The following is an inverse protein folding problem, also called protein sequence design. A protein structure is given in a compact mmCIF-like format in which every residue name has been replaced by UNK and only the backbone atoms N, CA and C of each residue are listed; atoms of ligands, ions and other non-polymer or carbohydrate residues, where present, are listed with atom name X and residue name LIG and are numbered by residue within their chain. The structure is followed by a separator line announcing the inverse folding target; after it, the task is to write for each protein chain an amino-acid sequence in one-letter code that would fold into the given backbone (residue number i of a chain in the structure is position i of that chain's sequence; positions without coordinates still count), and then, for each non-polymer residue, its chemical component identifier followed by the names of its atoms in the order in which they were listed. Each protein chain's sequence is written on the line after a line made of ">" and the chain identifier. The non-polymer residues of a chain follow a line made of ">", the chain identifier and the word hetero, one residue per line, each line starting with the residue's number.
data_IF_674943127676
#
_entry.id   IF_674943127676
#
_cell.length_a   1.000
_cell.length_b   1.000
_cell.length_c   1.000
_cell.angle_alpha   90.00
_cell.angle_beta   90.00
_cell.angle_gamma   90.00
#
_symmetry.space_group_name_H-M   'P 1'
#
loop_
_entity.id
_entity.type
_entity.pdbx_description
1 polymer ?
#
# COMPACT_ATOMS: atom_id res chain seq x y z
N UNK A 1 9.61 26.06 13.93
CA UNK A 1 8.73 24.86 14.45
C UNK A 1 7.33 24.49 13.58
N UNK A 2 7.72 22.84 13.20
CA UNK A 2 7.07 22.66 12.32
C UNK A 2 5.55 22.90 12.21
N UNK A 3 4.83 23.05 11.03
CA UNK A 3 3.49 23.18 10.99
C UNK A 3 2.32 22.45 11.81
N UNK A 4 3.24 20.70 11.13
CA UNK A 4 2.98 19.45 11.85
C UNK A 4 2.79 19.63 13.03
N UNK A 5 3.69 19.83 14.32
CA UNK A 5 3.30 20.02 15.61
C UNK A 5 2.72 21.26 16.29
N UNK A 6 2.06 21.96 15.47
CA UNK A 6 1.14 23.05 15.78
C UNK A 6 -0.41 22.14 15.60
N UNK A 7 -0.83 21.41 14.41
CA UNK A 7 -1.44 20.74 14.08
C UNK A 7 -1.88 19.75 15.48
N UNK A 8 -1.39 19.01 15.65
CA UNK A 8 -1.16 17.60 16.67
C UNK A 8 -1.76 18.58 17.86
N UNK A 9 -0.69 19.71 18.53
CA UNK A 9 -1.04 20.36 19.72
C UNK A 9 -2.66 21.11 19.78
N UNK A 10 -3.15 21.55 18.76
CA UNK A 10 -4.73 21.98 18.97
C UNK A 10 -5.75 20.79 19.10
N UNK A 11 -5.34 19.69 18.54
CA UNK A 11 -6.31 18.37 17.99
C UNK A 11 -5.90 17.90 19.81
N UNK A 12 -5.38 17.92 20.83
CA UNK A 12 -5.02 17.33 22.38
C UNK A 12 -5.57 18.25 22.93
N UNK A 13 -6.02 19.45 22.64
CA UNK A 13 -6.55 20.66 23.31
C UNK A 13 -8.46 21.00 23.09
N UNK A 14 -8.85 19.85 23.27
CA UNK A 14 -10.49 19.90 23.97
C UNK A 14 -10.97 21.15 22.94
N UNK A 15 -11.36 20.85 21.29
CA UNK A 15 -12.41 21.31 20.85
C UNK A 15 -13.42 21.02 20.17
N UNK A 16 -14.48 21.05 20.04
CA UNK A 16 -15.87 20.29 19.98
C UNK A 16 -16.03 19.63 18.73
N UNK A 17 -16.61 18.91 18.01
CA UNK A 17 -15.78 18.41 16.92
C UNK A 17 -16.53 18.66 15.70
N UNK A 18 -17.37 19.99 15.69
CA UNK A 18 -18.05 21.01 14.71
C UNK A 18 -16.61 21.73 14.50
N UNK A 19 -16.10 22.45 15.31
CA UNK A 19 -14.48 22.90 15.26
C UNK A 19 -13.41 21.99 15.14
N UNK A 20 -13.55 20.86 15.12
CA UNK A 20 -12.52 20.26 14.21
C UNK A 20 -12.76 19.85 12.53
N UNK A 21 -14.00 19.68 12.76
CA UNK A 21 -14.30 19.02 10.86
C UNK A 21 -13.86 20.39 10.27
N UNK A 22 -14.02 21.40 10.79
CA UNK A 22 -13.76 23.05 10.23
C UNK A 22 -12.16 23.04 9.84
N UNK A 23 -11.43 22.78 10.99
CA UNK A 23 -10.22 23.31 10.89
C UNK A 23 -9.49 21.52 10.08
N UNK A 24 -10.28 20.51 10.18
CA UNK A 24 -9.66 19.58 9.30
C UNK A 24 -9.92 19.82 7.99
N UNK A 25 -11.13 19.81 7.22
CA UNK A 25 -11.41 20.85 5.82
C UNK A 25 -10.20 21.35 5.54
N UNK A 26 -9.99 22.41 6.36
CA UNK A 26 -8.79 22.80 5.78
C UNK A 26 -8.10 22.93 5.86
N UNK A 27 -6.99 21.80 6.86
CA UNK A 27 -6.09 21.05 6.68
C UNK A 27 -6.00 20.15 5.17
N UNK A 28 -6.94 19.71 4.98
CA UNK A 28 -6.76 18.56 3.58
C UNK A 28 -6.71 19.97 2.45
N UNK A 29 -7.79 21.15 2.06
CA UNK A 29 -7.12 21.85 0.87
C UNK A 29 -5.82 22.54 1.08
N UNK A 30 -5.24 22.62 2.54
CA UNK A 30 -3.74 23.19 2.50
C UNK A 30 -3.10 21.78 1.40
N UNK A 31 -3.05 20.77 2.18
CA UNK A 31 -2.21 19.20 1.83
C UNK A 31 -2.30 19.23 0.30
N UNK A 32 -3.39 20.01 -0.14
CA UNK A 32 -3.97 19.68 -1.93
C UNK A 32 -3.33 20.59 -2.92
N UNK A 33 -3.16 21.60 -2.26
CA UNK A 33 -2.32 23.13 -2.63
C UNK A 33 -0.93 22.85 -2.59
N UNK A 34 -0.04 21.99 -1.24
CA UNK A 34 1.11 21.77 -1.11
C UNK A 34 1.59 20.71 -2.31
N UNK A 35 0.28 19.34 -2.31
CA UNK A 35 0.80 18.42 -2.98
C UNK A 35 0.75 19.07 -4.55
N UNK A 36 -0.20 19.97 -5.01
CA UNK A 36 0.07 20.82 -5.90
C UNK A 36 1.38 21.44 -6.17
N UNK A 37 1.82 22.37 -5.53
CA UNK A 37 3.22 22.71 -5.46
C UNK A 37 4.30 22.13 -5.49
N UNK A 38 4.13 20.99 -5.04
CA UNK A 38 5.51 19.38 -4.72
C UNK A 38 5.47 19.20 -6.43
N UNK A 39 3.90 18.81 -7.27
CA UNK A 39 3.92 18.58 -8.30
C UNK A 39 4.88 19.55 -9.42
N UNK A 40 4.40 20.88 -9.33
CA UNK A 40 5.04 21.49 -10.23
C UNK A 40 6.34 22.03 -10.53
N UNK A 41 6.99 22.01 -8.80
CA UNK A 41 8.44 22.07 -8.38
C UNK A 41 9.42 20.84 -8.96
N UNK A 42 8.61 19.28 -8.73
CA UNK A 42 9.32 18.05 -9.60
C UNK A 42 9.39 18.01 -10.84
N UNK A 43 8.09 19.01 -11.94
CA UNK A 43 8.22 19.41 -13.15
C UNK A 43 9.69 19.71 -13.42
N UNK A 44 9.75 20.83 -12.72
CA UNK A 44 11.20 21.71 -12.79
C UNK A 44 12.11 20.94 -12.45
N UNK A 45 12.35 19.86 -11.67
CA UNK A 45 13.55 18.89 -11.36
C UNK A 45 13.34 18.21 -12.65
N UNK A 46 12.19 17.49 -12.83
CA UNK A 46 12.67 16.74 -14.43
C UNK A 46 13.16 17.66 -15.59
N UNK A 47 12.96 18.88 -15.88
CA UNK A 47 13.51 19.33 -16.32
C UNK A 47 14.48 19.80 -16.60
N UNK A 48 15.32 20.17 -15.15
CA UNK A 48 16.58 20.50 -15.20
C UNK A 48 17.74 19.32 -15.06
N UNK A 49 16.83 17.94 -14.88
CA UNK A 49 17.86 16.52 -15.15
C UNK A 49 17.68 16.20 -16.64
N UNK A 50 17.16 16.92 -17.62
CA UNK A 50 17.08 17.05 -18.81
C UNK A 50 17.92 17.69 -19.16
N UNK A 51 18.00 18.85 -18.52
CA UNK A 51 19.06 19.75 -19.10
C UNK A 51 20.80 19.19 -18.83
N UNK A 52 20.61 18.42 -17.50
CA UNK A 52 22.05 17.60 -17.43
C UNK A 52 22.64 16.62 -17.84
N UNK A 53 21.39 15.84 -18.63
CA UNK A 53 21.23 14.71 -19.40
C UNK A 53 22.34 15.37 -20.75
N UNK A 54 21.33 16.36 -21.24
CA UNK A 54 22.19 17.28 -22.42
C UNK A 54 23.38 17.60 -22.84
N UNK A 55 23.81 17.92 -21.25
CA UNK A 55 25.20 18.36 -21.29
C UNK A 55 26.15 16.81 -21.20
N UNK A 56 25.55 16.00 -20.41
CA UNK A 56 26.51 14.54 -20.27
C UNK A 56 26.38 13.73 -22.32
N UNK A 57 25.84 14.31 -22.70
CA UNK A 57 25.51 13.93 -23.94
C UNK A 57 26.41 14.51 -24.96
N UNK A 58 26.29 15.57 -25.15
CA UNK A 58 27.20 16.59 -25.49
C UNK A 58 28.98 16.10 -24.91
N UNK A 59 29.32 16.17 -23.85
CA UNK A 59 30.22 16.06 -23.60
C UNK A 59 30.70 14.69 -23.67
N UNK A 60 30.21 13.55 -23.55
CA UNK A 60 30.11 12.06 -23.89
C UNK A 60 30.64 12.40 -25.58
N UNK A 61 29.97 13.33 -26.53
CA UNK A 61 30.61 13.15 -27.59
C UNK A 61 31.24 14.05 -28.25
N UNK A 62 31.93 14.97 -27.50
CA UNK A 62 33.38 15.65 -27.31
C UNK A 62 34.63 14.88 -27.06
N UNK A 63 34.69 13.77 -25.63
CA UNK A 63 35.11 12.78 -25.69
C UNK A 63 35.31 11.77 -26.63
N UNK A 64 34.57 11.42 -27.40
CA UNK A 64 34.49 10.26 -28.42
C UNK A 64 35.03 10.99 -29.28
N UNK A 65 34.55 12.16 -29.91
CA UNK A 65 35.52 13.06 -30.83
C UNK A 65 37.14 12.98 -30.66
N UNK A 66 37.56 13.02 -29.55
CA UNK A 66 38.80 13.21 -29.32
C UNK A 66 39.58 12.15 -29.22
N UNK A 67 38.90 11.08 -28.67
CA UNK A 67 39.24 9.70 -28.91
C UNK A 67 39.59 8.86 -30.50
N UNK A 68 38.71 9.71 -31.13
CA UNK A 68 39.17 9.44 -32.76
C UNK A 68 40.49 10.41 -33.10
N UNK A 69 40.00 11.43 -32.92
CA UNK A 69 41.22 11.89 -33.24
C UNK A 69 42.74 11.51 -32.70
N UNK A 70 42.59 11.02 -31.44
CA UNK A 70 43.54 10.64 -30.77
C UNK A 70 44.59 9.42 -31.46
N UNK A 71 43.61 8.27 -32.01
CA UNK A 71 43.59 7.36 -32.70
C UNK A 71 43.81 7.37 -34.20
N UNK A 72 43.61 8.74 -34.90
CA UNK A 72 43.81 8.93 -36.11
C UNK A 72 45.60 9.44 -36.25
N UNK A 73 45.79 10.20 -35.32
CA UNK A 73 46.98 10.80 -34.54
C UNK A 73 48.05 9.96 -34.39
N UNK A 74 47.62 8.74 -33.66
CA UNK A 74 48.37 7.33 -33.09
C UNK A 74 49.07 6.61 -34.60
N UNK A 75 47.88 6.42 -35.41
CA UNK A 75 48.04 6.19 -36.90
C UNK A 75 48.99 6.57 -37.93
N UNK A 76 48.82 7.85 -37.66
CA UNK A 76 49.52 9.03 -38.64
C UNK A 76 50.98 8.43 -38.21
N UNK A 77 51.44 8.58 -36.92
CA UNK A 77 52.85 8.12 -35.93
C UNK A 77 53.36 7.38 -36.14
N UNK A 78 52.56 5.89 -36.52
CA UNK A 78 53.40 4.64 -36.60
C UNK A 78 53.31 4.65 -38.08
N UNK A 79 52.69 5.81 -39.40
CA UNK A 79 53.21 5.77 -40.58
C UNK A 79 54.70 5.91 -40.89
N UNK A 80 54.58 7.13 -40.09
CA UNK A 80 55.75 8.28 -40.16
C UNK A 80 57.02 7.44 -39.71
N UNK A 81 56.97 6.88 -38.50
CA UNK A 81 57.98 6.35 -37.97
C UNK A 81 59.63 6.50 -38.57
N UNK A 82 58.87 5.63 -39.76
CA UNK A 82 60.39 4.90 -40.25
C UNK A 82 60.63 5.43 -41.70
N UNK A 83 60.24 6.69 -42.15
CA UNK A 83 59.83 7.56 -43.05
C UNK A 83 60.59 9.25 -42.66
N UNK A 84 59.89 9.48 -41.87
CA UNK A 84 59.85 10.87 -41.10
C UNK A 84 59.91 10.82 -39.97
N UNK A 85 60.71 10.85 -39.17
CA UNK A 85 61.02 11.26 -37.73
C UNK A 85 60.43 12.11 -36.85
N UNK A 86 61.05 13.24 -37.53
CA UNK A 86 60.05 14.75 -37.20
C UNK A 86 58.55 14.67 -37.62
N UNK A 87 57.80 14.34 -38.25
CA UNK A 87 56.62 14.28 -38.80
C UNK A 87 55.86 13.03 -37.41
N UNK A 88 57.00 11.91 -37.43
CA UNK A 88 56.24 11.41 -36.49
C UNK A 88 56.18 12.28 -35.02
N UNK A 89 57.31 12.57 -34.33
CA UNK A 89 57.43 13.38 -32.98
C UNK A 89 56.50 14.31 -33.28
N UNK A 90 55.77 15.22 -34.09
CA UNK A 90 54.92 16.00 -34.20
C UNK A 90 53.51 15.56 -34.36
N UNK A 91 53.33 14.35 -34.08
CA UNK A 91 52.05 13.56 -34.22
C UNK A 91 51.92 12.99 -33.46
N UNK A 92 53.04 12.68 -32.13
CA UNK A 92 53.41 12.23 -30.68
C UNK A 92 52.88 13.50 -30.08
N UNK A 93 53.42 14.51 -30.14
CA UNK A 93 52.97 15.84 -29.69
C UNK A 93 51.54 16.23 -29.68
N UNK A 94 51.07 16.12 -31.16
CA UNK A 94 49.29 16.14 -30.59
C UNK A 94 48.23 15.49 -30.26
N UNK A 95 48.90 14.54 -30.38
CA UNK A 95 48.10 12.97 -29.33
C UNK A 95 48.52 13.30 -27.65
N UNK A 96 49.42 13.74 -27.64
CA UNK A 96 49.86 14.62 -26.29
C UNK A 96 48.85 15.56 -25.71
N UNK A 97 48.78 16.38 -26.73
CA UNK A 97 47.46 17.40 -26.06
C UNK A 97 46.85 17.15 -26.16
N UNK A 98 45.79 16.37 -27.23
CA UNK A 98 44.73 15.82 -27.29
C UNK A 98 44.23 15.01 -26.16
N UNK A 99 44.96 14.04 -25.75
CA UNK A 99 45.16 13.33 -24.79
C UNK A 99 44.72 14.25 -23.37
N UNK A 100 45.31 15.27 -23.20
CA UNK A 100 44.96 16.04 -21.88
C UNK A 100 43.94 16.84 -22.39
N UNK A 101 43.60 17.18 -23.46
CA UNK A 101 42.24 17.84 -23.47
C UNK A 101 40.89 16.51 -23.20
N UNK A 102 41.20 15.22 -23.50
CA UNK A 102 40.25 14.27 -23.26
C UNK A 102 40.09 13.82 -21.79
N UNK A 103 41.34 13.75 -21.34
CA UNK A 103 41.09 13.61 -20.05
C UNK A 103 40.74 15.04 -19.12
N UNK A 104 40.20 16.02 -19.38
CA UNK A 104 39.81 16.88 -19.00
C UNK A 104 38.11 16.88 -19.32
N UNK A 105 37.81 16.69 -20.20
CA UNK A 105 36.55 16.58 -20.72
C UNK A 105 35.76 14.93 -20.52
N UNK A 106 36.40 14.15 -19.93
CA UNK A 106 36.06 13.21 -19.08
C UNK A 106 35.52 13.38 -17.67
N UNK A 107 36.85 14.37 -17.10
CA UNK A 107 36.30 14.83 -15.78
C UNK A 107 34.86 15.60 -16.15
N UNK A 108 34.85 16.25 -16.97
CA UNK A 108 33.19 16.91 -17.20
C UNK A 108 32.12 16.17 -16.88
N UNK A 109 32.77 14.95 -18.04
CA UNK A 109 31.47 14.40 -18.38
C UNK A 109 30.98 13.25 -16.99
N UNK A 110 32.02 12.77 -16.18
CA UNK A 110 31.78 12.13 -15.07
C UNK A 110 31.18 13.17 -13.61
N UNK A 111 31.64 14.05 -13.88
CA UNK A 111 30.75 15.00 -12.70
C UNK A 111 29.35 15.16 -13.38
N UNK A 112 29.41 15.82 -14.34
CA UNK A 112 27.41 15.51 -15.25
C UNK A 112 27.05 14.38 -14.93
N UNK A 113 27.32 13.21 -14.90
CA UNK A 113 26.53 11.53 -14.83
C UNK A 113 26.98 11.51 -13.17
N UNK A 114 27.46 11.88 -12.26
CA UNK A 114 27.36 11.90 -10.57
C UNK A 114 26.07 12.98 -10.72
N UNK A 115 26.22 13.94 -11.25
CA UNK A 115 24.78 15.42 -11.04
C UNK A 115 23.61 14.13 -11.11
N UNK A 116 23.65 13.68 -12.42
CA UNK A 116 22.24 13.22 -13.64
C UNK A 116 21.66 12.53 -12.49
N UNK A 117 22.59 11.17 -12.19
CA UNK A 117 22.32 10.02 -11.40
C UNK A 117 22.01 10.56 -9.74
N UNK A 118 22.18 11.23 -9.15
CA UNK A 118 21.91 11.77 -7.72
C UNK A 118 20.54 12.76 -8.15
N UNK A 119 20.19 13.59 -9.34
CA UNK A 119 19.56 14.07 -9.09
C UNK A 119 17.89 13.38 -9.71
N UNK A 120 18.68 12.23 -10.49
CA UNK A 120 17.21 10.80 -11.17
C UNK A 120 17.13 10.13 -9.66
N UNK A 121 17.74 9.73 -8.60
CA UNK A 121 17.43 8.91 -7.44
C UNK A 121 16.35 10.03 -6.69
N UNK A 122 17.14 11.90 -6.33
CA UNK A 122 16.05 12.66 -5.13
C UNK A 122 14.69 12.79 -6.17
N UNK A 123 14.62 12.64 -7.60
CA UNK A 123 13.63 12.99 -8.02
C UNK A 123 12.65 11.85 -7.97
N UNK A 124 12.92 10.30 -8.13
CA UNK A 124 12.10 9.25 -7.79
C UNK A 124 11.78 9.45 -6.63
N UNK A 125 12.47 9.32 -5.31
CA UNK A 125 12.03 9.35 -4.04
C UNK A 125 10.75 10.71 -4.03
N UNK A 126 10.82 11.59 -4.27
CA UNK A 126 10.15 12.74 -4.61
C UNK A 126 8.94 12.21 -4.66
N UNK A 127 8.89 12.09 -6.44
CA UNK A 127 7.69 10.99 -7.03
C UNK A 127 7.08 10.15 -6.18
N UNK A 128 8.15 9.19 -5.97
CA UNK A 128 7.31 7.89 -4.81
C UNK A 128 6.59 8.58 -3.71
N UNK A 129 7.29 9.14 -2.52
CA UNK A 129 6.85 10.17 -1.28
C UNK A 129 5.53 11.10 -1.74
N UNK A 130 5.44 12.13 -3.20
CA UNK A 130 4.69 12.58 -3.97
C UNK A 130 2.82 11.59 -3.95
N UNK A 131 3.13 10.37 -4.50
CA UNK A 131 2.28 9.25 -4.81
C UNK A 131 1.53 8.96 -3.61
N UNK A 132 2.45 8.64 -2.66
CA UNK A 132 1.72 8.29 -1.07
C UNK A 132 0.26 9.14 -0.29
N UNK A 133 1.42 10.45 -0.57
CA UNK A 133 0.49 11.35 -0.08
C UNK A 133 -0.68 11.84 -0.56
N UNK A 134 -0.87 12.08 -1.88
CA UNK A 134 -1.89 11.85 -2.64
C UNK A 134 -3.01 10.74 -2.07
N UNK A 135 -2.37 9.54 -2.38
CA UNK A 135 -3.36 8.53 -1.74
C UNK A 135 -3.51 8.63 -0.09
N UNK A 136 -2.89 8.74 0.25
CA UNK A 136 -3.28 9.47 2.42
C UNK A 136 -4.50 10.58 2.02
N UNK A 137 -4.46 11.41 1.15
CA UNK A 137 -5.24 12.85 0.72
C UNK A 137 -7.22 12.14 0.47
N UNK A 138 -6.36 11.09 -0.72
CA UNK A 138 -7.73 10.57 -0.93
C UNK A 138 -8.21 9.80 -0.26
N UNK A 139 -7.80 8.77 0.80
CA UNK A 139 -8.45 8.20 1.68
C UNK A 139 -9.38 9.03 2.81
N UNK A 140 -8.33 9.72 2.96
CA UNK A 140 -9.16 10.90 4.43
C UNK A 140 -10.33 11.32 3.91
N UNK A 141 -10.27 12.07 2.24
CA UNK A 141 -11.29 12.38 1.38
C UNK A 141 -12.59 11.76 1.59
N UNK A 142 -12.50 10.36 1.17
CA UNK A 142 -13.63 9.29 1.17
C UNK A 142 -14.33 8.94 2.37
N UNK A 143 -12.96 8.90 3.49
CA UNK A 143 -13.85 8.34 4.85
C UNK A 143 -14.25 9.78 5.52
N UNK A 144 -14.24 11.23 5.05
CA UNK A 144 -14.96 12.22 5.80
C UNK A 144 -16.17 12.07 4.79
N UNK A 145 -16.39 11.59 3.72
CA UNK A 145 -17.63 11.69 2.54
C UNK A 145 -18.61 10.42 3.33
N UNK A 146 -17.98 9.64 3.65
CA UNK A 146 -18.90 8.04 4.33
C UNK A 146 -19.03 8.95 5.40
N UNK A 147 -18.72 9.35 6.63
CA UNK A 147 -18.85 9.84 7.90
C UNK A 147 -20.19 11.33 7.76
N UNK A 148 -19.62 12.15 6.65
CA UNK A 148 -20.87 13.05 6.56
C UNK A 148 -22.22 11.91 5.28
N UNK A 149 -22.01 11.01 4.78
CA UNK A 149 -23.25 10.47 4.60
C UNK A 149 -23.69 9.56 5.38
N UNK A 150 -23.58 9.35 6.78
CA UNK A 150 -23.51 8.32 8.18
C UNK A 150 -24.48 9.35 8.49
N UNK A 151 -24.32 11.00 9.09
CA UNK A 151 -24.53 11.90 9.65
C UNK A 151 -26.20 12.42 9.02
N UNK A 152 -25.88 12.35 7.18
CA UNK A 152 -27.22 12.52 6.69
C UNK A 152 -28.05 11.59 6.70
N UNK A 153 -27.56 10.11 6.78
CA UNK A 153 -28.49 9.00 6.45
C UNK A 153 -29.30 8.83 8.45
N UNK A 154 -28.20 9.43 9.26
CA UNK A 154 -28.74 8.89 10.29
C UNK A 154 -30.07 10.54 10.81
N UNK A 155 -29.71 11.84 10.42
CA UNK A 155 -30.66 12.92 10.39
C UNK A 155 -32.18 12.26 9.67
N UNK A 156 -31.76 11.77 8.64
CA UNK A 156 -32.83 11.43 7.68
C UNK A 156 -33.63 9.98 8.52
N UNK A 157 -33.17 9.33 9.70
CA UNK A 157 -33.87 8.20 9.95
C UNK A 157 -34.13 8.97 11.23
N UNK A 158 -34.05 9.97 11.87
CA UNK A 158 -34.62 10.21 13.04
C UNK A 158 -35.84 11.26 12.95
N UNK A 159 -36.11 11.44 11.69
CA UNK A 159 -37.90 11.73 11.37
C UNK A 159 -38.49 10.79 11.19
N UNK A 160 -38.05 9.41 10.45
CA UNK A 160 -38.70 8.17 9.94
C UNK A 160 -38.55 7.04 10.88
N UNK A 161 -37.72 6.69 11.30
CA UNK A 161 -37.13 5.68 12.15
C UNK A 161 -38.75 5.60 13.53
N UNK A 162 -39.37 6.42 13.81
CA UNK A 162 -40.26 6.57 14.80
C UNK A 162 -41.46 5.43 14.60
N UNK A 163 -41.47 5.16 13.43
CA UNK A 163 -42.86 5.13 12.91
C UNK A 163 -42.24 3.16 11.99
N UNK A 164 -41.32 3.10 11.73
CA UNK A 164 -40.86 2.22 11.49
C UNK A 164 -40.23 0.94 12.25
N UNK A 165 -40.07 1.55 13.31
CA UNK A 165 -39.53 0.29 14.34
C UNK A 165 -40.41 0.27 14.75
N UNK A 166 -41.21 0.78 15.07
CA UNK A 166 -43.08 0.32 15.94
C UNK A 166 -43.38 -1.06 14.87
N UNK A 167 -43.25 -0.49 13.71
CA UNK A 167 -43.78 -1.86 12.43
C UNK A 167 -42.73 -2.72 12.43
N UNK A 168 -41.54 -2.59 12.41
CA UNK A 168 -40.52 -3.88 12.49
C UNK A 168 -40.32 -4.55 13.76
N UNK A 169 -41.05 -4.03 14.84
CA UNK A 169 -40.85 -4.37 16.25
C UNK A 169 -41.77 -5.36 16.38
N UNK A 170 -43.30 -4.82 15.84
CA UNK A 170 -44.61 -5.40 15.66
C UNK A 170 -44.69 -6.81 15.06
N UNK A 171 -43.86 -6.68 13.54
CA UNK A 171 -43.11 -7.90 12.95
C UNK A 171 -42.37 -8.89 13.19
N UNK A 172 -41.33 -8.43 14.11
CA UNK A 172 -40.72 -9.56 14.95
C UNK A 172 -41.20 -10.31 15.81
N UNK A 173 -42.14 -9.30 16.64
CA UNK A 173 -42.58 -10.24 17.67
C UNK A 173 -43.99 -10.94 17.10
N UNK A 174 -44.62 -10.80 16.18
CA UNK A 174 -45.63 -11.42 15.52
C UNK A 174 -44.58 -12.91 15.25
N UNK A 175 -43.70 -13.03 14.15
CA UNK A 175 -42.85 -14.10 13.34
C UNK A 175 -42.13 -14.83 14.66
N UNK A 176 -42.15 -14.41 15.76
CA UNK A 176 -41.09 -15.01 17.18
C UNK A 176 -42.00 -15.66 17.84
N UNK A 177 -43.69 -15.13 18.11
CA UNK A 177 -44.97 -15.93 18.35
C UNK A 177 -45.15 -17.03 17.24
N UNK A 178 -45.45 -16.64 16.36
CA UNK A 178 -45.80 -18.00 15.17
C UNK A 178 -44.52 -18.99 14.99
N UNK A 179 -43.24 -18.84 15.51
CA UNK A 179 -42.44 -19.90 15.93
C UNK A 179 -42.26 -20.58 17.14
N UNK A 180 -42.85 -19.70 18.12
CA UNK A 180 -42.56 -20.34 19.60
C UNK A 180 -44.12 -21.20 19.42
N UNK A 181 -45.27 -21.20 18.72
CA UNK A 181 -46.59 -21.21 18.53
C UNK A 181 -46.39 -22.79 17.71
N UNK A 182 -45.17 -22.58 16.38
CA UNK A 182 -44.85 -23.79 15.80
C UNK A 182 -43.90 -25.08 16.75
N UNK A 183 -42.90 -24.36 17.32
CA UNK A 183 -42.01 -25.64 18.38
C UNK A 183 -42.85 -26.19 19.11
N UNK A 184 -43.98 -25.21 19.48
CA UNK A 184 -44.82 -25.46 20.51
C UNK A 184 -45.90 -26.66 20.79
N UNK A 185 -46.17 -27.18 19.43
CA UNK A 185 -46.67 -28.10 18.52
C UNK A 185 -46.10 -28.83 18.53
N UNK A 186 -44.62 -29.18 17.45
CA UNK A 186 -43.25 -30.05 17.58
C UNK A 186 -43.12 -30.72 18.64
N UNK A 187 -43.04 -29.79 19.50
CA UNK A 187 -42.53 -30.09 21.32
C UNK A 187 -43.91 -31.42 21.61
N UNK A 188 -45.25 -31.07 21.20
CA UNK A 188 -46.09 -31.60 22.01
C UNK A 188 -46.64 -32.71 20.99
N UNK A 189 -45.98 -32.91 19.52
CA UNK A 189 -45.85 -34.30 18.93
C UNK A 189 -44.54 -35.18 19.44
N UNK A 190 -43.61 -34.91 19.79
CA UNK A 190 -42.53 -35.17 20.21
C UNK A 190 -42.64 -36.17 21.69
N UNK A 191 -43.90 -35.18 22.33
CA UNK A 191 -43.86 -35.92 23.68
C UNK A 191 -44.93 -36.91 23.60
N UNK A 192 -46.20 -36.58 22.38
CA UNK A 192 -46.89 -37.45 22.03
C UNK A 192 -46.51 -38.62 21.25
N UNK A 193 -45.31 -38.69 21.07
CA UNK A 193 -44.69 -40.09 20.01
C UNK A 193 -43.59 -40.81 21.61
N UNK A 194 -43.13 -40.26 22.45
CA UNK A 194 -42.43 -40.49 23.07
C UNK A 194 -42.59 -41.40 24.46
N UNK A 195 -44.17 -40.46 24.12
CA UNK A 195 -44.96 -41.93 25.34
C UNK A 195 -45.24 -43.29 24.71
N UNK A 196 -45.78 -42.86 23.23
CA UNK A 196 -46.19 -44.58 22.89
C UNK A 196 -44.55 -45.35 22.26
N UNK A 197 -43.69 -44.92 22.65
CA UNK A 197 -42.06 -45.14 22.45
C UNK A 197 -41.47 -45.94 23.64
N UNK A 198 -42.28 -45.61 24.86
CA UNK A 198 -41.87 -45.93 26.49
C UNK A 198 -42.40 -47.05 26.70
N UNK A 199 -43.74 -47.40 25.89
CA UNK A 199 -44.83 -48.62 26.76
C UNK A 199 -44.18 -49.86 25.89
N UNK A 200 -43.71 -49.97 24.80
CA UNK A 200 -43.16 -51.10 24.48
C UNK A 200 -41.70 -52.19 24.84
N UNK A 201 -41.10 -50.58 24.74
CA UNK A 201 -39.71 -51.33 25.98
C UNK A 201 -39.81 -51.20 27.33
N UNK A 202 -40.95 -50.45 28.40
CA UNK A 202 -41.32 -51.08 29.53
C UNK A 202 -41.54 -52.80 29.45
N UNK A 203 -42.95 -53.29 28.56
CA UNK A 203 -43.36 -54.23 28.43
C UNK A 203 -42.60 -55.20 27.78
N UNK A 204 -41.46 -54.98 27.62
CA UNK A 204 -40.25 -55.93 26.73
C UNK A 204 -39.48 -56.48 27.61
N UNK A 205 -39.00 -55.20 29.07
CA UNK A 205 -38.20 -55.65 29.92
C UNK A 205 -38.73 -56.41 31.02
N UNK A 206 -39.99 -56.13 31.28
CA UNK A 206 -40.82 -56.87 32.54
C UNK A 206 -40.76 -57.51 31.86
N UNK A 207 -41.04 -58.29 30.49
CA UNK A 207 -40.88 -59.95 29.78
C UNK A 207 -39.76 -60.57 29.43
N UNK A 208 -38.87 -60.00 29.99
CA UNK A 208 -37.34 -60.61 30.28
C UNK A 208 -36.46 -61.04 29.11
N UNK A 209 -36.51 -60.20 28.10
CA UNK A 209 -36.21 -60.51 26.72
C UNK A 209 -34.62 -59.98 26.32
N UNK A 210 -34.09 -59.73 27.24
CA UNK A 210 -32.55 -59.47 26.58
C UNK A 210 -31.63 -59.19 27.80
N UNK A 211 -31.00 -60.42 27.54
CA UNK A 211 -29.32 -60.44 28.06
C UNK A 211 -28.23 -60.04 27.41
N UNK A 212 -26.87 -59.62 27.59
CA UNK A 212 -26.71 -60.10 29.16
C UNK A 212 -25.28 -59.02 29.50
N UNK A 213 -24.89 -59.05 30.58
CA UNK A 213 -23.70 -58.82 31.53
C UNK A 213 -22.58 -58.66 31.03
N UNK A 214 -21.58 -57.42 30.60
CA UNK A 214 -20.20 -57.77 30.57
C UNK A 214 -19.89 -56.47 32.03
N UNK A 215 -19.16 -57.20 32.96
CA UNK A 215 -18.89 -56.49 34.60
C UNK A 215 -17.58 -55.91 34.11
N UNK A 216 -17.09 -54.75 35.00
CA UNK A 216 -15.73 -53.85 34.97
C UNK A 216 -14.55 -54.49 35.40
N UNK A 217 -15.06 -56.21 35.92
CA UNK A 217 -13.90 -57.21 36.81
C UNK A 217 -13.24 -56.98 35.67
N UNK A 218 -13.90 -57.54 34.30
CA UNK A 218 -13.47 -58.53 33.02
C UNK A 218 -12.35 -57.81 32.25
N UNK A 219 -12.33 -56.46 32.56
CA UNK A 219 -11.72 -55.16 31.01
C UNK A 219 -10.57 -55.11 32.38
N UNK A 220 -10.11 -54.60 34.13
CA UNK A 220 -9.04 -55.16 34.53
C UNK A 220 -8.16 -55.79 34.38
N UNK A 221 -8.25 -57.10 34.21
CA UNK A 221 -7.81 -58.28 34.26
C UNK A 221 -6.90 -58.13 33.03
N UNK A 222 -7.27 -57.57 32.07
CA UNK A 222 -7.11 -57.65 30.84
C UNK A 222 -5.68 -56.52 30.34
N UNK A 223 -5.94 -55.14 31.55
CA UNK A 223 -4.88 -54.51 31.73
C UNK A 223 -3.79 -54.47 32.68
N UNK A 224 -3.58 -55.69 33.48
CA UNK A 224 -2.69 -55.83 34.18
C UNK A 224 -1.62 -56.80 34.04
N UNK A 225 -1.42 -57.60 32.87
CA UNK A 225 -0.88 -58.31 31.82
C UNK A 225 0.11 -59.92 33.04
N UNK A 226 -0.62 -60.71 32.61
CA UNK A 226 0.11 -61.85 32.20
C UNK A 226 -0.45 -62.55 30.95
#
# INVERSE_FOLDING_TARGET
>A
MSVWKKLITAVKGGATEAAQSVADGQAIRILEQEIREAKEELRKSDHARTQILAKCKLSQQKVSGLESSIAEFEAHARKAIDTDRDLALDCAQKVSDLRAQAETEQTYLDQFRSSEKQLAVNIDQAKANLRRLEQQVDMVKATETVQKAQVAVSSRHMGANSKMKTATESLSRIQERQKLKGAELEAAEELAQSESSTDLESRLAAAGIKGGQSSADDELSRILGK
#
